data_IF_656111967769
#
_entry.id   IF_656111967769
#
_cell.length_a   1.000
_cell.length_b   1.000
_cell.length_c   1.000
_cell.angle_alpha   90.00
_cell.angle_beta   90.00
_cell.angle_gamma   90.00
#
_symmetry.space_group_name_H-M   'P 1'
#
loop_
_entity.id
_entity.type
_entity.pdbx_description
1 polymer ?
#
# COMPACT_ATOMS: atom_id res chain seq x y z
N UNK A 1 9.31 10.15 15.65
CA UNK A 1 9.33 8.76 16.77
C UNK A 1 10.45 8.95 17.55
N UNK A 2 12.15 8.74 16.83
CA UNK A 2 13.23 8.40 16.94
C UNK A 2 13.43 9.64 17.98
N UNK A 3 13.44 10.76 18.20
CA UNK A 3 13.33 12.00 19.00
C UNK A 3 12.84 12.21 19.85
N UNK A 4 11.34 11.72 19.63
CA UNK A 4 10.73 11.57 21.16
C UNK A 4 11.27 10.25 21.75
N UNK A 5 11.69 9.80 21.84
CA UNK A 5 12.30 8.50 22.26
C UNK A 5 13.71 8.70 22.98
N UNK A 6 14.22 9.39 22.39
CA UNK A 6 15.52 10.16 22.86
C UNK A 6 15.17 10.71 23.72
N UNK A 7 14.59 11.58 23.83
CA UNK A 7 13.88 12.47 24.93
C UNK A 7 13.82 11.93 26.83
N UNK A 8 13.58 10.45 26.54
CA UNK A 8 13.09 9.50 27.66
C UNK A 8 11.99 10.18 28.57
N UNK A 9 12.72 10.80 29.75
CA UNK A 9 11.34 11.39 30.96
C UNK A 9 11.08 12.54 30.49
N UNK A 10 11.72 13.17 29.42
CA UNK A 10 11.42 14.50 28.80
C UNK A 10 10.17 14.64 28.30
N UNK A 11 9.95 13.14 27.48
CA UNK A 11 9.04 13.19 26.48
C UNK A 11 8.07 13.03 26.91
N UNK A 12 6.77 14.05 26.74
CA UNK A 12 5.21 14.03 26.93
C UNK A 12 4.47 12.45 26.50
N UNK A 13 5.55 11.78 25.60
CA UNK A 13 4.82 10.73 25.31
C UNK A 13 5.45 9.75 26.17
N UNK A 14 6.72 9.76 26.91
CA UNK A 14 7.40 8.45 27.23
C UNK A 14 6.58 7.16 27.92
N UNK A 15 5.12 7.77 28.49
CA UNK A 15 4.29 6.47 29.17
C UNK A 15 3.82 5.62 27.59
N UNK A 16 3.41 6.76 26.32
CA UNK A 16 3.31 5.95 25.35
C UNK A 16 3.74 4.90 24.46
N UNK A 17 5.37 5.81 24.52
CA UNK A 17 6.27 4.57 23.81
C UNK A 17 6.80 3.97 24.84
N UNK A 18 6.58 3.24 25.91
CA UNK A 18 7.01 2.42 26.87
C UNK A 18 6.55 1.34 26.59
N UNK A 19 4.88 1.48 25.89
CA UNK A 19 4.11 0.49 25.65
C UNK A 19 4.36 -0.57 24.83
N UNK A 20 4.69 -0.06 23.86
CA UNK A 20 5.06 0.16 22.08
C UNK A 20 5.80 -1.10 22.32
N UNK A 21 5.71 -2.37 21.07
CA UNK A 21 6.69 -3.37 20.98
C UNK A 21 7.59 -2.96 20.41
N UNK A 22 9.02 -3.47 21.07
CA UNK A 22 10.25 -3.52 21.28
C UNK A 22 10.95 -4.96 19.62
N UNK A 23 9.75 -5.30 19.80
CA UNK A 23 10.44 -6.54 18.90
C UNK A 23 8.84 -6.98 17.74
N UNK A 24 9.41 -7.42 16.51
CA UNK A 24 8.12 -7.29 15.59
C UNK A 24 8.50 -8.61 14.81
N UNK A 25 7.54 -10.09 14.41
CA UNK A 25 7.53 -10.58 13.95
C UNK A 25 7.16 -10.55 11.81
N UNK A 26 7.77 -9.30 11.23
CA UNK A 26 7.63 -8.79 10.25
C UNK A 26 8.56 -9.31 9.17
N UNK A 27 8.94 -9.94 8.22
CA UNK A 27 9.49 -9.67 7.38
C UNK A 27 10.61 -9.49 7.51
N UNK A 28 11.07 -8.15 7.48
CA UNK A 28 12.48 -6.98 7.82
C UNK A 28 13.03 -7.55 8.65
N UNK A 29 12.50 -8.28 9.92
CA UNK A 29 13.53 -8.92 11.22
C UNK A 29 13.57 -10.56 10.81
N UNK A 30 13.58 -10.56 9.75
CA UNK A 30 13.31 -12.62 9.50
C UNK A 30 15.14 -12.91 9.07
N UNK A 31 15.61 -14.03 9.88
CA UNK A 31 16.65 -14.54 9.12
C UNK A 31 16.31 -14.81 7.51
N UNK A 32 17.49 -14.60 6.68
CA UNK A 32 17.75 -14.74 5.39
C UNK A 32 16.88 -16.34 5.08
N UNK A 33 16.99 -17.35 5.47
CA UNK A 33 16.36 -18.66 5.54
C UNK A 33 15.30 -18.43 5.84
N UNK A 34 14.43 -17.66 6.80
CA UNK A 34 13.21 -18.19 6.71
C UNK A 34 12.56 -16.87 5.18
N UNK A 35 13.05 -15.86 5.13
CA UNK A 35 12.90 -14.84 3.94
C UNK A 35 12.61 -15.62 2.61
N UNK A 36 13.60 -16.80 2.32
CA UNK A 36 13.39 -17.83 1.36
C UNK A 36 12.53 -18.30 0.91
N UNK A 37 11.31 -18.61 2.19
CA UNK A 37 10.48 -19.70 2.24
C UNK A 37 8.96 -18.29 1.10
N UNK A 38 9.42 -17.26 1.68
CA UNK A 38 8.62 -16.19 0.84
C UNK A 38 9.03 -16.36 -0.68
N UNK A 39 9.75 -16.89 -1.16
CA UNK A 39 10.14 -16.94 -2.60
C UNK A 39 8.32 -17.55 -3.43
N UNK A 40 8.76 -16.22 -4.32
CA UNK A 40 7.06 -16.40 -5.25
C UNK A 40 6.32 -15.94 -4.93
N UNK A 41 5.96 -15.42 -3.21
CA UNK A 41 5.26 -14.83 -2.75
C UNK A 41 5.53 -12.74 -3.03
N UNK A 42 4.30 -12.02 -3.24
CA UNK A 42 4.43 -10.64 -3.57
C UNK A 42 5.56 -9.85 -2.40
N UNK A 43 5.72 -10.44 -1.00
CA UNK A 43 6.08 -9.93 -0.03
C UNK A 43 7.88 -10.02 0.14
N UNK A 44 8.13 -10.89 -1.27
CA UNK A 44 9.85 -11.34 -1.17
C UNK A 44 10.39 -9.85 -1.68
N UNK A 45 9.82 -9.18 -2.86
CA UNK A 45 10.39 -8.15 -3.57
C UNK A 45 9.54 -7.04 -2.44
N UNK A 46 8.92 -6.82 -1.78
CA UNK A 46 8.41 -6.15 -1.15
C UNK A 46 8.60 -5.22 0.20
N UNK A 47 9.93 -6.46 0.63
CA UNK A 47 10.91 -6.38 2.21
C UNK A 47 10.98 -5.13 3.02
N UNK A 48 11.72 -4.63 1.63
CA UNK A 48 11.81 -3.06 1.83
C UNK A 48 13.54 -2.82 2.83
N UNK A 49 14.07 -3.83 2.92
CA UNK A 49 14.93 -3.79 4.41
C UNK A 49 16.43 -3.11 3.64
N UNK A 50 16.57 -2.89 2.66
CA UNK A 50 17.66 -2.66 1.74
C UNK A 50 17.78 -1.43 1.75
N UNK A 51 16.64 -1.10 1.42
CA UNK A 51 15.96 0.63 1.29
C UNK A 51 16.37 1.37 2.49
N UNK A 52 15.44 0.65 3.38
CA UNK A 52 15.23 1.36 4.67
C UNK A 52 16.81 1.31 5.46
N UNK A 53 17.61 0.57 5.24
CA UNK A 53 19.14 0.91 6.15
C UNK A 53 20.01 1.69 4.81
N UNK A 54 19.53 1.51 3.38
CA UNK A 54 19.80 3.00 2.45
C UNK A 54 19.77 4.40 2.80
N UNK A 55 17.85 4.26 2.83
CA UNK A 55 17.64 5.64 3.46
C UNK A 55 18.21 6.44 4.79
N UNK A 56 18.42 5.08 5.53
CA UNK A 56 19.17 5.60 7.12
C UNK A 56 20.72 6.45 7.21
N UNK A 57 21.44 5.51 5.87
CA UNK A 57 22.90 5.62 5.93
C UNK A 57 23.36 6.92 4.83
N UNK A 58 22.53 6.91 4.06
CA UNK A 58 22.25 8.32 2.76
C UNK A 58 21.77 9.66 3.28
N UNK A 59 20.55 9.27 4.25
CA UNK A 59 19.54 10.34 4.40
C UNK A 59 19.50 10.98 5.72
N UNK A 60 19.54 10.15 6.90
CA UNK A 60 19.24 10.30 8.14
C UNK A 60 20.46 10.55 8.97
N UNK A 61 21.30 9.65 8.70
CA UNK A 61 22.63 9.92 9.27
C UNK A 61 23.41 10.86 9.55
N UNK A 62 23.55 11.55 8.03
CA UNK A 62 23.83 12.98 7.48
C UNK A 62 23.46 13.99 8.14
N UNK A 63 21.97 13.99 8.19
CA UNK A 63 21.08 14.74 9.10
C UNK A 63 21.50 15.05 10.22
N UNK A 64 21.85 14.71 11.30
CA UNK A 64 21.47 13.78 12.55
C UNK A 64 22.59 14.72 12.91
N UNK A 65 23.92 14.10 12.13
CA UNK A 65 25.69 14.59 12.20
C UNK A 65 25.35 16.48 11.89
N UNK A 66 24.69 16.97 10.97
CA UNK A 66 24.86 18.38 10.44
C UNK A 66 24.03 18.97 11.95
N UNK A 67 23.50 18.71 12.64
CA UNK A 67 22.53 19.27 13.91
C UNK A 67 22.93 19.26 15.21
N UNK A 68 24.12 19.24 15.53
CA UNK A 68 24.14 19.07 16.85
C UNK A 68 23.52 19.61 18.01
N UNK A 69 23.30 20.93 17.52
CA UNK A 69 22.62 21.60 18.58
C UNK A 69 21.02 21.17 19.09
N UNK A 70 20.94 19.74 17.88
CA UNK A 70 19.53 19.05 18.12
C UNK A 70 19.93 17.42 18.60
N UNK A 71 20.81 17.08 17.89
CA UNK A 71 21.52 15.71 18.07
C UNK A 71 22.39 15.50 18.90
N UNK A 72 22.39 15.74 20.37
CA UNK A 72 24.11 15.13 20.89
C UNK A 72 24.62 14.37 20.27
N UNK A 73 26.00 14.60 20.01
CA UNK A 73 26.62 13.28 19.68
C UNK A 73 26.99 12.29 20.46
N UNK A 74 27.27 12.06 21.91
CA UNK A 74 26.91 11.21 22.53
C UNK A 74 25.46 10.46 22.17
N UNK A 75 23.84 10.88 21.73
CA UNK A 75 23.41 10.09 21.96
C UNK A 75 23.04 9.39 20.53
N UNK A 76 23.85 9.95 19.44
CA UNK A 76 23.81 9.10 17.89
C UNK A 76 23.67 7.69 17.78
N UNK A 77 25.00 7.29 18.65
CA UNK A 77 25.32 5.57 19.33
C UNK A 77 24.44 4.75 20.02
N UNK A 78 23.35 5.83 20.53
CA UNK A 78 22.44 4.78 21.62
C UNK A 78 21.05 4.96 21.01
N UNK A 79 20.53 5.81 20.97
CA UNK A 79 19.04 7.05 20.51
C UNK A 79 18.71 6.91 18.79
N UNK A 80 19.97 6.83 18.05
CA UNK A 80 19.49 7.20 16.70
C UNK A 80 20.43 6.30 15.96
N UNK A 81 20.62 4.76 16.23
CA UNK A 81 21.12 3.62 15.48
C UNK A 81 19.65 3.37 14.47
N UNK A 82 21.08 2.73 13.60
CA UNK A 82 20.30 2.20 12.69
C UNK A 82 18.78 0.72 13.10
N UNK A 83 18.90 0.00 14.20
CA UNK A 83 18.31 -0.59 14.96
C UNK A 83 16.80 0.38 15.47
N UNK A 84 17.20 1.28 16.07
CA UNK A 84 16.20 2.03 16.39
C UNK A 84 15.30 2.65 15.24
N UNK A 85 15.74 2.83 13.85
CA UNK A 85 15.10 3.11 13.20
C UNK A 85 14.48 2.35 12.59
N UNK A 86 14.59 0.83 12.09
CA UNK A 86 13.75 -0.32 11.69
C UNK A 86 12.81 -1.04 12.50
N UNK A 87 13.18 -0.28 14.82
CA UNK A 87 11.96 -0.27 14.98
C UNK A 87 10.86 0.71 15.02
N UNK A 88 11.44 2.11 14.99
CA UNK A 88 10.00 2.96 14.59
C UNK A 88 9.57 3.22 13.61
N UNK A 89 10.33 2.81 12.70
CA UNK A 89 9.61 2.21 11.20
C UNK A 89 8.24 1.35 11.23
N UNK A 90 8.47 0.03 11.69
CA UNK A 90 8.05 -0.92 12.27
C UNK A 90 6.72 -0.60 12.75
N UNK A 91 7.05 0.17 14.01
CA UNK A 91 5.78 0.75 15.39
C UNK A 91 4.85 2.03 14.19
N UNK A 92 5.47 2.67 13.15
CA UNK A 92 4.72 3.64 12.43
C UNK A 92 3.76 2.09 11.43
N UNK A 93 4.50 1.58 10.82
CA UNK A 93 3.97 0.73 9.39
C UNK A 93 2.68 -0.10 10.28
N UNK A 94 3.03 -0.58 11.76
CA UNK A 94 1.89 -1.13 12.61
C UNK A 94 0.85 -0.91 12.80
N UNK A 95 1.09 0.41 13.44
CA UNK A 95 0.45 1.01 14.56
C UNK A 95 -0.42 2.91 13.79
N UNK A 96 0.23 3.19 13.03
CA UNK A 96 -0.10 4.30 12.52
C UNK A 96 -1.70 4.69 11.88
N UNK A 97 -2.26 5.59 12.19
CA UNK A 97 -3.68 5.63 11.29
C UNK A 97 -3.58 6.95 10.78
N UNK A 98 -4.54 7.17 9.48
CA UNK A 98 -4.27 8.08 8.92
C UNK A 98 -5.70 9.06 9.24
N UNK A 99 -5.19 10.16 9.44
CA UNK A 99 -5.94 11.10 10.29
C UNK A 99 -5.82 12.39 9.51
N UNK A 100 -6.66 12.40 8.76
CA UNK A 100 -7.36 13.60 7.75
C UNK A 100 -7.55 15.03 8.97
N UNK A 101 -7.31 15.87 8.34
CA UNK A 101 -7.95 17.23 8.99
C UNK A 101 -9.19 17.98 8.19
N UNK A 102 -9.87 18.40 8.92
CA UNK A 102 -11.22 18.38 8.59
C UNK A 102 -11.37 19.68 8.01
N UNK A 103 -10.90 19.54 6.43
CA UNK A 103 -11.40 21.16 5.93
C UNK A 103 -11.73 22.29 6.26
N UNK A 104 -13.07 21.76 6.74
CA UNK A 104 -14.38 22.40 7.39
C UNK A 104 -13.88 23.41 7.94
N UNK A 105 -12.44 23.31 8.94
CA UNK A 105 -11.97 24.66 9.85
C UNK A 105 -11.44 25.63 8.49
N UNK A 106 -11.18 25.22 7.38
CA UNK A 106 -10.48 26.13 6.19
C UNK A 106 -11.76 27.17 6.04
N UNK A 107 -12.81 26.30 5.74
CA UNK A 107 -14.38 27.22 5.46
C UNK A 107 -14.91 28.09 6.38
N UNK A 108 -15.28 27.59 7.54
CA UNK A 108 -15.88 28.20 8.61
C UNK A 108 -14.65 29.93 8.85
N UNK A 109 -13.49 30.32 8.19
CA UNK A 109 -13.14 31.82 7.83
C UNK A 109 -13.70 32.49 6.69
N UNK A 110 -14.76 31.95 5.76
CA UNK A 110 -15.45 32.37 4.72
C UNK A 110 -16.55 31.61 4.92
N UNK A 111 -17.56 32.35 5.98
CA UNK A 111 -18.72 32.55 6.08
C UNK A 111 -19.62 31.90 5.31
N UNK A 112 -20.16 30.47 4.60
CA UNK A 112 -21.48 30.24 4.53
C UNK A 112 -22.12 28.76 5.03
N UNK A 113 -23.45 28.59 5.17
CA UNK A 113 -23.80 27.80 6.72
C UNK A 113 -23.71 25.95 5.37
N UNK A 114 -23.59 25.25 6.67
CA UNK A 114 -24.29 24.18 5.85
C UNK A 114 -25.17 23.58 5.62
N UNK A 115 -25.61 22.81 4.72
CA UNK A 115 -26.63 22.08 4.15
C UNK A 115 -26.29 20.97 4.38
N UNK A 116 -27.16 19.50 4.60
CA UNK A 116 -26.82 18.59 4.81
C UNK A 116 -26.40 17.09 3.96
N UNK A 117 -25.40 16.42 3.50
CA UNK A 117 -25.13 15.33 3.31
C UNK A 117 -23.97 14.31 3.79
N UNK A 118 -24.82 13.71 4.85
CA UNK A 118 -23.98 12.57 5.54
C UNK A 118 -23.41 11.41 4.85
N UNK A 119 -22.21 11.41 4.00
CA UNK A 119 -22.01 10.16 3.89
C UNK A 119 -20.46 10.78 3.38
N UNK A 120 -19.40 10.21 4.57
CA UNK A 120 -18.15 10.27 3.82
C UNK A 120 -17.82 8.97 4.76
N UNK A 121 -17.48 7.61 4.26
CA UNK A 121 -17.22 6.63 5.36
C UNK A 121 -15.67 6.07 4.53
N UNK A 122 -14.72 7.26 4.75
CA UNK A 122 -13.39 6.61 3.98
C UNK A 122 -12.85 6.39 5.25
N UNK A 123 -13.21 4.46 5.94
CA UNK A 123 -12.36 3.78 6.58
C UNK A 123 -11.57 3.07 5.74
N UNK A 124 -10.25 3.36 6.80
CA UNK A 124 -8.68 2.79 6.03
C UNK A 124 -8.78 1.81 4.80
N UNK A 125 -9.20 2.93 3.54
CA UNK A 125 -9.32 2.56 2.35
C UNK A 125 -8.03 1.63 2.03
N UNK A 126 -7.60 0.50 1.76
CA UNK A 126 -6.63 0.15 0.50
C UNK A 126 -7.61 -0.26 -0.44
N UNK A 127 -7.68 0.34 -1.52
CA UNK A 127 -8.12 0.56 -2.76
C UNK A 127 -9.31 -0.36 -3.08
N UNK A 128 -10.54 0.56 -3.54
CA UNK A 128 -11.69 -0.18 -4.21
C UNK A 128 -11.85 1.14 -5.36
N UNK A 129 -11.20 1.29 -6.22
CA UNK A 129 -11.77 1.23 -7.94
C UNK A 129 -13.13 1.27 -8.04
N UNK A 130 -13.52 2.41 -8.10
CA UNK A 130 -15.01 2.63 -8.86
C UNK A 130 -15.35 4.01 -9.11
N UNK A 131 -15.51 4.08 -10.88
CA UNK A 131 -15.83 4.86 -11.49
C UNK A 131 -16.61 5.96 -10.80
N UNK A 132 -16.81 7.17 -10.84
CA UNK A 132 -17.93 8.28 -11.58
C UNK A 132 -17.34 9.56 -12.37
N UNK A 133 -17.82 10.44 -13.07
CA UNK A 133 -17.59 11.10 -14.26
C UNK A 133 -17.53 12.54 -13.75
N UNK A 134 -16.76 12.95 -14.30
CA UNK A 134 -16.36 14.35 -14.13
C UNK A 134 -17.81 15.28 -14.78
N UNK A 135 -17.69 16.70 -14.76
CA UNK A 135 -17.44 17.70 -15.99
C UNK A 135 -16.41 19.06 -15.40
N UNK A 136 -16.10 18.94 -16.32
CA UNK A 136 -14.78 20.53 -16.54
C UNK A 136 -15.34 22.10 -16.67
N UNK A 137 -14.80 22.73 -15.62
CA UNK A 137 -14.97 24.18 -15.73
C UNK A 137 -12.98 24.29 -15.89
N UNK A 138 -12.81 25.60 -17.19
CA UNK A 138 -11.72 26.02 -17.62
C UNK A 138 -10.57 26.73 -16.96
N UNK A 139 -9.59 26.71 -17.38
CA UNK A 139 -7.90 27.41 -17.01
C UNK A 139 -7.81 28.64 -17.14
N UNK A 140 -7.03 29.27 -15.92
CA UNK A 140 -6.47 30.66 -16.46
C UNK A 140 -5.26 30.38 -15.52
N UNK A 141 -4.22 31.10 -16.50
CA UNK A 141 -2.83 30.87 -15.96
C UNK A 141 -2.60 31.78 -15.11
N UNK A 142 -1.37 31.78 -14.02
CA UNK A 142 -0.60 32.80 -13.44
C UNK A 142 0.32 32.23 -12.58
N UNK A 143 1.62 32.46 -13.28
CA UNK A 143 3.38 32.51 -13.22
C UNK A 143 3.09 32.66 -11.67
N UNK A 144 4.02 32.20 -11.02
CA UNK A 144 5.24 32.51 -9.85
C UNK A 144 5.70 31.31 -9.52
N UNK A 145 6.96 31.30 -9.57
CA UNK A 145 7.94 30.36 -9.48
C UNK A 145 8.77 30.89 -7.48
N UNK A 146 8.47 29.58 -7.21
CA UNK A 146 9.12 29.34 -5.64
C UNK A 146 9.76 27.20 -6.01
N UNK A 147 11.19 27.26 -6.62
CA UNK A 147 11.22 25.51 -6.53
C UNK A 147 11.79 25.45 -5.32
N UNK A 148 10.70 24.18 -4.60
CA UNK A 148 11.58 23.52 -3.58
C UNK A 148 11.86 21.96 -3.88
N UNK A 149 12.58 21.35 -4.25
CA UNK A 149 12.72 20.09 -4.41
C UNK A 149 12.26 19.32 -3.42
N UNK A 150 10.95 18.45 -3.84
CA UNK A 150 10.32 17.62 -2.97
C UNK A 150 10.91 15.88 -3.27
N UNK A 151 12.04 15.66 -2.42
CA UNK A 151 12.36 14.27 -3.00
C UNK A 151 11.21 12.97 -2.47
N UNK A 152 10.07 12.83 -2.93
CA UNK A 152 9.77 11.60 -2.50
C UNK A 152 8.93 11.06 -3.56
N UNK A 153 9.35 10.04 -4.15
CA UNK A 153 9.38 9.17 -5.41
C UNK A 153 7.83 8.54 -5.35
N UNK A 154 6.67 9.00 -5.59
CA UNK A 154 5.48 8.38 -5.89
C UNK A 154 4.56 9.23 -6.32
N UNK A 155 5.26 9.45 -8.00
CA UNK A 155 4.29 10.33 -8.90
C UNK A 155 3.23 9.21 -9.03
N UNK A 156 2.12 9.33 -7.89
CA UNK A 156 1.10 8.63 -8.15
C UNK A 156 0.19 9.64 -7.84
N UNK A 157 -1.22 10.11 -7.96
CA UNK A 157 -2.50 11.13 -7.40
C UNK A 157 -2.72 9.95 -6.25
N UNK A 158 -2.46 8.75 -5.76
CA UNK A 158 -2.68 8.06 -4.86
C UNK A 158 -2.13 7.90 -3.73
N UNK A 159 -0.59 8.79 -3.79
CA UNK A 159 0.32 8.57 -2.40
C UNK A 159 0.00 9.12 -1.03
N UNK A 160 -0.42 8.80 -0.60
CA UNK A 160 -0.93 9.03 1.40
C UNK A 160 0.06 10.23 1.64
N UNK A 161 -0.98 11.11 1.83
CA UNK A 161 0.13 12.49 2.42
C UNK A 161 0.86 12.25 4.21
N UNK A 162 1.74 12.47 4.02
CA UNK A 162 2.35 11.94 5.10
C UNK A 162 2.19 12.79 6.63
N UNK A 163 1.35 13.66 6.17
CA UNK A 163 1.10 14.73 6.99
C UNK A 163 -0.62 14.54 7.84
N UNK A 164 -0.93 13.41 7.27
CA UNK A 164 -2.38 13.27 7.54
C UNK A 164 -1.67 11.41 8.55
N UNK A 165 -0.80 11.32 8.58
CA UNK A 165 -0.34 9.39 9.15
C UNK A 165 0.38 10.16 10.70
N UNK A 166 -0.58 9.81 11.70
CA UNK A 166 -0.33 9.95 13.10
C UNK A 166 -0.59 8.89 13.78
N UNK A 167 0.11 8.63 15.05
CA UNK A 167 0.16 7.53 15.95
C UNK A 167 -1.05 8.00 17.05
N UNK A 168 -1.46 6.73 17.25
CA UNK A 168 -3.33 7.33 18.01
C UNK A 168 -3.11 6.36 19.46
N UNK A 169 -2.39 6.93 20.34
CA UNK A 169 -2.46 5.77 21.90
C UNK A 169 -3.67 5.27 22.40
N UNK A 170 -3.69 4.06 22.61
CA UNK A 170 -4.80 3.15 22.85
C UNK A 170 -5.56 2.62 22.11
N UNK A 171 -5.69 3.69 20.95
CA UNK A 171 -6.61 2.66 19.59
C UNK A 171 -5.53 1.78 19.21
N UNK A 172 -4.28 1.99 19.03
CA UNK A 172 -3.17 1.10 18.78
C UNK A 172 -3.15 -0.11 19.07
N UNK A 173 -3.95 -0.20 20.26
CA UNK A 173 -3.46 -1.41 21.21
C UNK A 173 -4.77 -2.39 20.75
N UNK A 174 -6.34 -2.04 20.30
CA UNK A 174 -6.23 -3.14 19.63
C UNK A 174 -6.29 -3.68 18.34
N UNK A 175 -6.12 -5.20 18.87
CA UNK A 175 -5.64 -5.79 16.85
C UNK A 175 -7.07 -5.97 16.39
N UNK A 176 -6.59 -6.56 14.96
CA UNK A 176 -7.79 -6.88 14.15
C UNK A 176 -7.48 -8.28 13.86
N UNK A 177 -8.56 -9.16 13.09
CA UNK A 177 -8.63 -10.12 12.51
C UNK A 177 -10.01 -10.38 12.12
N UNK A 178 -9.96 -10.42 10.52
CA UNK A 178 -11.33 -10.57 9.40
C UNK A 178 -12.58 -11.10 10.01
N UNK A 179 -13.67 -10.25 9.55
CA UNK A 179 -15.06 -11.15 10.47
C UNK A 179 -14.54 -10.78 12.10
N UNK A 180 -13.75 -10.39 13.03
CA UNK A 180 -13.82 -10.20 13.99
C UNK A 180 -14.06 -9.09 14.83
N UNK A 181 -13.92 -7.89 14.27
CA UNK A 181 -14.27 -6.60 14.77
C UNK A 181 -15.80 -6.22 15.54
N UNK A 182 -15.45 -5.78 16.18
CA UNK A 182 -16.49 -5.17 17.31
C UNK A 182 -16.11 -3.67 17.88
N UNK A 183 -15.18 -2.85 17.19
CA UNK A 183 -15.13 -1.72 17.48
C UNK A 183 -14.49 -1.06 16.07
N UNK A 184 -14.70 0.27 16.05
CA UNK A 184 -14.17 0.95 15.05
C UNK A 184 -14.06 2.68 15.59
N UNK A 185 -13.16 3.16 14.66
CA UNK A 185 -12.21 4.21 14.99
C UNK A 185 -13.77 5.31 14.38
N UNK A 186 -13.69 6.72 14.86
CA UNK A 186 -14.29 7.41 14.52
C UNK A 186 -13.75 8.90 14.39
N UNK A 187 -14.13 9.76 13.28
CA UNK A 187 -13.17 11.27 13.64
C UNK A 187 -13.79 11.72 13.65
N UNK A 188 -13.32 12.97 14.39
CA UNK A 188 -14.11 14.30 14.77
C UNK A 188 -13.19 15.49 14.92
N UNK A 189 -13.71 16.52 14.61
CA UNK A 189 -12.87 17.32 14.86
C UNK A 189 -11.25 17.58 15.83
N UNK A 190 -11.92 17.63 16.99
CA UNK A 190 -11.18 17.98 17.80
C UNK A 190 -10.91 16.30 18.76
N UNK A 191 -10.87 15.35 18.26
CA UNK A 191 -11.33 13.54 19.34
C UNK A 191 -11.19 12.84 18.30
N UNK A 192 -10.82 11.60 18.44
CA UNK A 192 -10.53 10.00 17.95
C UNK A 192 -11.41 9.80 18.17
N UNK A 193 -12.81 9.30 18.30
CA UNK A 193 -13.43 8.19 19.31
C UNK A 193 -13.57 6.16 18.59
N UNK A 194 -12.98 6.27 19.75
CA UNK A 194 -13.16 4.32 19.35
C UNK A 194 -14.46 3.83 19.96
N UNK A 195 -15.59 3.34 19.13
CA UNK A 195 -17.30 3.01 19.58
C UNK A 195 -16.69 1.63 18.92
N UNK A 196 -17.67 0.95 20.07
CA UNK A 196 -17.96 -0.77 19.91
C UNK A 196 -19.07 -0.97 18.88
N UNK A 197 -19.14 -1.78 18.28
CA UNK A 197 -20.14 -1.47 16.79
C UNK A 197 -21.28 -3.02 17.09
N UNK A 198 -20.70 -4.13 18.05
CA UNK A 198 -21.36 -4.86 18.46
C UNK A 198 -21.34 -5.35 19.98
N UNK A 199 -22.16 -6.11 20.70
CA UNK A 199 -22.21 -6.06 22.04
C UNK A 199 -21.21 -6.83 22.12
N UNK A 200 -20.39 -6.77 23.46
CA UNK A 200 -18.91 -6.96 23.82
C UNK A 200 -19.17 -7.62 25.23
N UNK A 201 -18.72 -8.77 25.97
CA UNK A 201 -19.08 -9.78 27.02
C UNK A 201 -18.17 -9.54 27.89
N UNK A 202 -18.33 -9.22 29.03
CA UNK A 202 -17.16 -9.34 30.20
C UNK A 202 -15.79 -10.31 29.62
N UNK A 203 -14.91 -10.13 29.35
CA UNK A 203 -13.66 -11.13 29.13
C UNK A 203 -13.58 -11.14 27.88
N UNK A 204 -14.38 -11.23 26.85
CA UNK A 204 -14.07 -11.08 25.53
C UNK A 204 -12.97 -10.11 24.88
N UNK A 205 -12.19 -10.03 23.63
CA UNK A 205 -11.61 -9.61 23.59
C UNK A 205 -12.38 -8.13 22.41
N UNK A 206 -11.47 -6.93 22.22
CA UNK A 206 -12.06 -5.96 21.51
C UNK A 206 -11.14 -5.90 20.18
N UNK A 207 -11.86 -5.76 19.37
CA UNK A 207 -11.56 -5.62 17.94
C UNK A 207 -11.62 -4.46 17.31
N UNK A 208 -10.51 -4.22 16.91
CA UNK A 208 -10.65 -3.37 15.64
C UNK A 208 -11.09 -3.39 14.08
N UNK A 209 -10.85 -2.70 13.30
CA UNK A 209 -10.36 -3.14 12.00
C UNK A 209 -9.78 -2.67 11.58
N UNK A 210 -8.99 -2.93 10.52
CA UNK A 210 -7.56 -2.49 9.71
C UNK A 210 -7.95 -2.52 8.14
N UNK A 211 -9.16 -2.07 7.85
CA UNK A 211 -9.42 -2.67 6.64
C UNK A 211 -9.52 -3.88 5.96
N UNK A 212 -9.62 -4.76 6.43
CA UNK A 212 -9.13 -5.84 6.07
C UNK A 212 -8.45 -6.87 4.68
N UNK A 213 -7.02 -6.17 5.12
CA UNK A 213 -6.04 -6.60 3.83
C UNK A 213 -5.44 -7.93 3.40
N UNK A 214 -5.19 -8.23 2.73
CA UNK A 214 -4.52 -9.51 2.67
C UNK A 214 -3.59 -10.12 3.56
N UNK A 215 -3.70 -11.59 3.14
CA UNK A 215 -2.21 -11.92 3.99
C UNK A 215 -1.12 -11.75 3.49
N UNK A 216 -0.72 -11.36 2.32
CA UNK A 216 0.25 -10.44 1.89
C UNK A 216 1.14 -9.17 3.14
N UNK A 217 -0.33 -7.96 3.04
CA UNK A 217 -0.07 -7.19 3.69
C UNK A 217 -0.17 -7.41 5.04
N UNK A 218 -0.93 -7.97 5.36
CA UNK A 218 -0.88 -8.69 6.96
C UNK A 218 0.62 -8.96 7.73
N UNK A 219 1.06 -9.88 6.85
CA UNK A 219 2.71 -10.39 7.33
C UNK A 219 3.38 -9.07 7.13
N UNK A 220 3.13 -8.78 6.08
CA UNK A 220 4.55 -7.06 5.75
C UNK A 220 4.40 -6.07 6.12
N UNK A 221 3.20 -5.94 7.04
CA UNK A 221 3.14 -4.64 7.84
C UNK A 221 2.83 -4.71 9.20
N UNK A 222 2.44 -6.12 9.44
CA UNK A 222 2.08 -6.03 10.85
C UNK A 222 2.26 -7.30 11.39
N UNK A 223 3.11 -8.10 10.67
CA UNK A 223 3.56 -9.53 11.10
C UNK A 223 2.84 -10.70 12.02
N UNK A 224 1.78 -10.72 11.45
CA UNK A 224 0.72 -12.04 11.22
C UNK A 224 0.13 -12.12 10.05
N UNK A 225 -0.67 -13.73 10.12
CA UNK A 225 -1.41 -13.74 8.93
C UNK A 225 -3.29 -13.85 9.38
N UNK A 226 -4.17 -14.16 8.93
CA UNK A 226 -5.35 -14.56 9.11
C UNK A 226 -5.45 -15.71 8.63
N UNK A 227 -6.65 -17.10 9.65
CA UNK A 227 -6.93 -18.38 9.06
C UNK A 227 -7.03 -18.36 7.83
N UNK A 228 -6.15 -19.66 7.53
CA UNK A 228 -6.50 -19.71 5.82
C UNK A 228 -8.42 -20.01 5.17
N UNK A 229 -8.60 -19.54 4.42
CA UNK A 229 -10.25 -19.08 3.89
C UNK A 229 -11.06 -18.12 4.79
N UNK A 230 -9.88 -16.99 5.85
CA UNK A 230 -11.20 -16.35 6.25
C UNK A 230 -10.77 -14.98 6.11
N UNK A 231 -10.13 -14.64 4.84
CA UNK A 231 -9.96 -13.32 4.73
C UNK A 231 -10.06 -12.87 3.40
N UNK A 232 -9.76 -11.50 2.89
CA UNK A 232 -9.64 -11.20 1.42
C UNK A 232 -8.40 -11.57 0.51
N UNK A 233 -8.15 -12.40 0.75
CA UNK A 233 -6.69 -12.80 0.20
C UNK A 233 -6.59 -12.89 -0.92
N UNK A 234 -5.46 -12.49 -1.74
CA UNK A 234 -5.08 -11.97 -3.41
C UNK A 234 -4.36 -12.45 -3.55
N UNK A 235 -4.06 -12.77 -5.02
CA UNK A 235 -3.00 -13.21 -5.62
C UNK A 235 -2.61 -11.97 -6.59
N UNK A 236 -1.11 -11.49 -6.97
CA UNK A 236 -0.81 -10.40 -7.42
C UNK A 236 -0.10 -11.53 -9.19
N UNK A 237 -0.54 -11.05 -10.41
CA UNK A 237 0.60 -11.12 -11.18
C UNK A 237 1.25 -9.63 -11.85
N UNK A 238 2.37 -9.87 -12.22
CA UNK A 238 2.91 -8.93 -12.78
C UNK A 238 3.03 -8.84 -14.14
N UNK A 239 2.44 -7.81 -14.48
CA UNK A 239 2.49 -7.56 -15.80
C UNK A 239 3.37 -7.85 -17.05
N UNK A 240 4.51 -7.85 -16.86
CA UNK A 240 5.80 -8.65 -17.04
C UNK A 240 5.80 -9.58 -17.47
N UNK A 241 4.80 -10.72 -16.80
CA UNK A 241 5.07 -12.07 -17.14
C UNK A 241 3.68 -12.45 -18.36
N UNK A 242 2.87 -11.01 -18.48
CA UNK A 242 1.95 -11.25 -19.61
C UNK A 242 2.57 -11.00 -21.02
N UNK A 243 3.44 -9.59 -20.80
CA UNK A 243 4.12 -9.75 -21.80
C UNK A 243 4.83 -10.47 -22.42
N UNK A 244 5.57 -11.43 -22.00
CA UNK A 244 6.53 -12.53 -21.58
C UNK A 244 6.00 -13.64 -22.34
N UNK A 245 4.53 -13.71 -21.85
CA UNK A 245 3.73 -15.00 -22.37
C UNK A 245 3.15 -14.59 -23.47
N UNK A 246 2.80 -13.34 -24.10
CA UNK A 246 2.10 -12.71 -25.27
C UNK A 246 3.01 -13.13 -26.59
N UNK A 247 4.26 -12.62 -26.48
CA UNK A 247 5.06 -12.98 -27.02
C UNK A 247 5.49 -14.13 -27.62
N UNK A 248 5.16 -14.98 -27.44
CA UNK A 248 4.74 -16.65 -27.53
C UNK A 248 3.77 -16.66 -28.62
N UNK A 249 2.83 -15.77 -28.77
CA UNK A 249 1.34 -15.84 -29.45
C UNK A 249 1.76 -14.43 -30.97
N UNK A 250 2.09 -13.61 -30.14
CA UNK A 250 2.60 -12.61 -31.18
C UNK A 250 3.59 -12.24 -30.96
N UNK A 251 4.96 -12.59 -32.47
CA UNK A 251 6.31 -11.55 -32.09
C UNK A 251 6.06 -9.95 -32.27
N UNK A 252 6.03 -9.41 -31.80
CA UNK A 252 6.37 -7.55 -31.73
C UNK A 252 7.99 -7.69 -31.40
N UNK A 253 8.37 -6.60 -31.92
CA UNK A 253 9.88 -5.97 -31.64
C UNK A 253 9.41 -5.29 -30.13
N UNK A 254 10.76 -5.30 -29.10
CA UNK A 254 11.22 -4.50 -28.03
C UNK A 254 10.27 -3.58 -27.91
N UNK A 255 10.86 -2.41 -28.99
CA UNK A 255 10.16 -1.25 -28.82
C UNK A 255 8.78 -0.89 -29.22
N UNK A 256 8.01 -1.68 -30.02
CA UNK A 256 6.09 -1.98 -30.07
C UNK A 256 5.65 -2.84 -28.87
N UNK A 257 6.44 -3.47 -28.39
CA UNK A 257 5.64 -3.78 -26.82
C UNK A 257 6.14 -2.99 -25.99
N UNK A 258 6.58 -2.02 -25.82
CA UNK A 258 7.59 -1.03 -24.58
C UNK A 258 5.93 0.10 -25.20
N UNK A 259 6.07 0.41 -26.67
CA UNK A 259 4.61 1.12 -26.84
C UNK A 259 3.37 0.81 -26.48
N UNK A 260 3.25 -0.31 -26.22
CA UNK A 260 1.53 -0.62 -25.82
C UNK A 260 1.49 -0.97 -23.99
N UNK A 261 2.54 -1.37 -23.91
CA UNK A 261 3.11 -1.32 -22.02
C UNK A 261 2.78 0.39 -22.09
N UNK A 262 3.45 0.91 -22.33
CA UNK A 262 3.45 2.68 -21.88
C UNK A 262 2.34 3.47 -22.54
N UNK A 263 1.36 2.71 -23.31
CA UNK A 263 0.13 3.45 -23.66
C UNK A 263 -1.19 3.05 -22.36
N UNK A 264 -0.54 1.25 -22.21
CA UNK A 264 -1.95 1.04 -21.58
C UNK A 264 -1.48 1.71 -19.62
N UNK A 265 -0.36 2.12 -19.43
CA UNK A 265 -0.23 2.83 -18.50
C UNK A 265 -0.56 3.94 -18.52
N UNK A 266 -0.62 5.07 -19.38
CA UNK A 266 -1.13 6.43 -19.90
C UNK A 266 -2.14 6.42 -19.89
N UNK A 267 -3.02 5.29 -19.71
CA UNK A 267 -4.47 5.29 -20.37
C UNK A 267 -5.08 4.87 -18.71
N UNK A 268 -4.21 4.68 -17.52
CA UNK A 268 -4.93 4.50 -16.23
C UNK A 268 -5.00 2.75 -15.73
N UNK A 269 -3.85 2.10 -16.88
CA UNK A 269 -4.09 0.76 -16.62
C UNK A 269 -2.85 0.54 -15.37
N UNK A 270 -3.52 -0.60 -14.84
CA UNK A 270 -2.04 -0.57 -14.14
C UNK A 270 -0.74 -2.03 -14.42
N UNK A 271 0.11 -2.33 -13.86
CA UNK A 271 1.37 -3.34 -14.18
C UNK A 271 0.84 -4.33 -13.32
N UNK A 272 0.15 -4.77 -12.62
CA UNK A 272 0.14 -5.72 -11.61
C UNK A 272 -1.74 -6.11 -11.67
N UNK A 273 -1.91 -7.33 -11.92
CA UNK A 273 -3.19 -7.53 -11.85
C UNK A 273 -3.66 -8.56 -10.53
N UNK A 274 -4.70 -8.03 -9.65
CA UNK A 274 -5.05 -8.70 -8.72
C UNK A 274 -6.15 -10.01 -8.45
N UNK A 275 -5.77 -11.29 -8.34
CA UNK A 275 -7.05 -12.09 -8.31
C UNK A 275 -7.17 -12.48 -6.91
N UNK A 276 -8.49 -12.34 -6.73
CA UNK A 276 -9.11 -12.78 -5.56
C UNK A 276 -10.18 -13.87 -5.64
N UNK A 277 -10.35 -14.43 -4.57
CA UNK A 277 -10.70 -15.44 -4.35
C UNK A 277 -12.78 -15.99 -5.02
N UNK A 278 -13.28 -15.11 -5.58
CA UNK A 278 -14.99 -14.44 -5.85
C UNK A 278 -14.61 -13.97 -7.12
N UNK A 279 -13.81 -13.75 -8.06
CA UNK A 279 -13.51 -13.77 -9.46
C UNK A 279 -12.53 -14.94 -9.99
N UNK A 280 -13.39 -15.14 -10.89
CA UNK A 280 -12.26 -16.12 -11.87
C UNK A 280 -11.00 -15.44 -12.92
N UNK A 281 -10.94 -14.69 -13.14
CA UNK A 281 -9.78 -13.77 -14.06
C UNK A 281 -10.59 -12.09 -13.82
N UNK A 282 -9.22 -11.35 -13.60
CA UNK A 282 -9.82 -9.96 -13.98
C UNK A 282 -10.36 -9.54 -15.54
N UNK A 283 -10.94 -8.63 -15.67
CA UNK A 283 -11.15 -8.44 -17.18
C UNK A 283 -9.94 -7.42 -17.78
N UNK A 284 -9.50 -6.35 -16.76
CA UNK A 284 -8.00 -5.80 -17.17
C UNK A 284 -6.87 -7.01 -17.54
N UNK A 285 -6.61 -8.09 -16.81
CA UNK A 285 -5.75 -8.85 -17.27
C UNK A 285 -5.70 -9.16 -18.95
N UNK A 286 -7.12 -9.73 -18.41
CA UNK A 286 -7.75 -10.20 -20.46
C UNK A 286 -7.49 -9.27 -21.37
N UNK A 287 -7.93 -7.80 -20.86
CA UNK A 287 -7.63 -6.67 -21.69
C UNK A 287 -6.40 -6.22 -22.08
N UNK A 288 -5.53 -6.21 -20.81
CA UNK A 288 -4.09 -6.03 -21.28
C UNK A 288 -3.49 -7.19 -22.19
N UNK A 289 -3.94 -8.87 -22.23
CA UNK A 289 -3.42 -9.70 -22.72
C UNK A 289 -3.37 -9.11 -24.44
N UNK A 290 -4.94 -8.74 -24.55
CA UNK A 290 -5.28 -8.52 -25.58
C UNK A 290 -4.68 -7.47 -26.58
N UNK A 291 -4.65 -6.23 -25.95
CA UNK A 291 -3.56 -5.24 -26.19
C UNK A 291 -2.53 -5.73 -26.82
N UNK A 292 -1.78 -6.86 -26.18
CA UNK A 292 -0.85 -7.37 -26.48
C UNK A 292 -0.31 -8.14 -27.85
N UNK A 293 -1.74 -8.71 -27.96
CA UNK A 293 -1.99 -9.73 -28.97
C UNK A 293 -2.49 -9.20 -30.10
N UNK A 294 -3.29 -7.49 -30.14
CA UNK A 294 -3.83 -7.27 -30.97
C UNK A 294 -2.35 -7.04 -32.75
N UNK A 295 -3.10 -7.23 -34.07
CA UNK A 295 -2.45 -6.53 -35.31
C UNK A 295 -1.97 -5.18 -35.41
N UNK A 296 -1.18 -5.01 -35.80
CA UNK A 296 -1.11 -3.19 -36.23
C UNK A 296 -2.14 -2.72 -37.02
N UNK A 297 -3.13 -2.90 -37.42
CA UNK A 297 -4.05 -2.42 -37.98
C UNK A 297 -4.96 -2.42 -36.75
N UNK A 298 -5.26 -2.88 -36.19
CA UNK A 298 -6.17 -3.19 -35.22
C UNK A 298 -5.32 -1.77 -33.84
N UNK A 299 -4.23 -2.13 -33.59
CA UNK A 299 -3.59 -1.09 -32.26
C UNK A 299 -3.68 -0.07 -33.04
N UNK A 300 -3.12 0.19 -33.73
CA UNK A 300 -3.84 2.21 -34.55
C UNK A 300 -5.40 2.48 -34.41
N UNK A 301 -6.29 1.06 -34.27
CA UNK A 301 -7.90 1.77 -34.08
C UNK A 301 -8.17 2.06 -32.46
N UNK A 302 -7.18 1.18 -31.68
CA UNK A 302 -7.09 1.37 -30.58
C UNK A 302 -6.87 2.65 -29.83
N UNK A 303 -5.20 3.33 -30.45
CA UNK A 303 -5.14 4.79 -30.34
C UNK A 303 -6.01 5.62 -30.40
N UNK A 304 -6.34 5.73 -31.88
CA UNK A 304 -7.55 6.09 -32.34
C UNK A 304 -8.88 6.41 -31.25
N UNK A 305 -9.28 5.18 -30.66
CA UNK A 305 -10.69 5.59 -29.29
C UNK A 305 -10.41 5.72 -28.39
N UNK A 306 -8.70 5.71 -28.33
CA UNK A 306 -8.38 5.85 -26.26
C UNK A 306 -9.25 5.19 -25.77
N UNK A 307 -9.33 3.74 -25.87
CA UNK A 307 -10.21 2.73 -25.01
C UNK A 307 -9.78 1.90 -25.08
N UNK A 308 -9.65 0.68 -23.72
CA UNK A 308 -8.51 -0.48 -23.68
C UNK A 308 -9.57 -1.46 -24.49
N UNK A 309 -8.66 -2.51 -25.01
CA UNK A 309 -9.55 -3.66 -26.56
C UNK A 309 -10.37 -4.45 -25.31
N UNK A 310 -11.75 -4.86 -25.61
CA UNK A 310 -12.33 -6.04 -25.38
C UNK A 310 -11.64 -7.57 -25.85
N UNK A 311 -11.71 -8.18 -24.81
CA UNK A 311 -11.01 -9.30 -24.64
C UNK A 311 -11.50 -10.26 -26.07
N UNK A 312 -11.37 -10.71 -27.08
CA UNK A 312 -12.29 -11.22 -28.41
C UNK A 312 -11.55 -13.13 -28.65
N UNK A 313 -10.10 -13.00 -28.54
CA UNK A 313 -9.24 -13.97 -29.22
C UNK A 313 -9.12 -15.05 -28.35
N UNK A 314 -9.56 -16.57 -28.41
CA UNK A 314 -9.04 -17.48 -27.63
C UNK A 314 -7.39 -17.35 -27.31
N UNK A 315 -6.41 -16.68 -28.04
CA UNK A 315 -5.10 -16.76 -27.62
C UNK A 315 -4.74 -15.84 -26.65
N UNK A 316 -6.08 -14.93 -26.16
CA UNK A 316 -5.85 -13.85 -24.80
C UNK A 316 -6.09 -15.09 -23.73
N UNK A 317 -6.92 -15.76 -23.54
CA UNK A 317 -7.91 -16.83 -22.86
C UNK A 317 -6.37 -18.03 -22.67
N UNK A 318 -5.43 -18.02 -23.60
CA UNK A 318 -4.98 -18.86 -23.93
C UNK A 318 -3.01 -18.51 -23.18
N UNK A 319 -2.87 -17.09 -23.63
CA UNK A 319 -1.89 -16.32 -22.78
C UNK A 319 -2.19 -15.93 -21.66
N UNK A 320 -3.58 -15.68 -20.80
CA UNK A 320 -3.41 -15.39 -19.19
C UNK A 320 -3.42 -16.61 -18.69
N UNK A 321 -3.80 -17.76 -19.26
CA UNK A 321 -3.56 -19.23 -18.76
C UNK A 321 -1.81 -19.54 -18.70
N UNK A 322 -1.16 -19.24 -19.50
CA UNK A 322 0.37 -18.98 -19.57
C UNK A 322 0.65 -18.38 -18.28
N UNK A 323 0.52 -16.98 -18.36
CA UNK A 323 0.85 -16.57 -17.40
C UNK A 323 0.52 -16.74 -15.85
N UNK A 324 -0.61 -17.49 -15.81
CA UNK A 324 -1.28 -17.96 -14.09
C UNK A 324 -0.07 -19.70 -14.27
N UNK A 325 -0.03 -20.38 -15.54
CA UNK A 325 0.77 -21.22 -14.94
C UNK A 325 2.62 -21.17 -14.55
N UNK A 326 3.29 -20.02 -15.19
CA UNK A 326 4.23 -19.66 -14.87
C UNK A 326 4.41 -18.77 -13.95
N UNK A 327 3.34 -17.91 -13.04
CA UNK A 327 3.04 -17.62 -11.47
C UNK A 327 2.95 -18.70 -10.87
N UNK A 328 2.10 -19.64 -10.88
CA UNK A 328 2.60 -20.68 -10.40
C UNK A 328 3.66 -21.18 -10.20
N UNK A 329 4.65 -21.32 -11.24
CA UNK A 329 5.93 -22.12 -11.51
C UNK A 329 6.91 -21.06 -10.15
N UNK A 330 6.69 -19.72 -10.14
CA UNK A 330 7.54 -19.40 -9.42
C UNK A 330 7.98 -19.77 -7.60
N UNK A 331 6.94 -20.31 -7.02
CA UNK A 331 6.52 -20.74 -6.16
C UNK A 331 7.82 -22.15 -5.98
N UNK A 332 8.14 -22.40 -5.00
CA UNK A 332 9.74 -23.69 -4.85
C UNK A 332 8.44 -24.83 -4.42
N UNK A 333 7.82 -24.73 -4.04
CA UNK A 333 6.75 -25.84 -3.56
C UNK A 333 5.28 -25.93 -4.05
N UNK A 334 4.57 -27.14 -4.09
CA UNK A 334 3.41 -27.13 -4.89
C UNK A 334 2.28 -27.42 -3.46
N UNK A 335 0.76 -26.99 -3.57
CA UNK A 335 0.16 -27.15 -2.51
C UNK A 335 -0.03 -28.39 -1.84
N UNK A 336 0.37 -29.35 -2.08
CA UNK A 336 0.39 -30.56 -2.09
C UNK A 336 1.39 -30.74 -0.60
N UNK A 337 2.37 -30.36 -1.10
CA UNK A 337 3.83 -30.65 -0.17
C UNK A 337 3.55 -29.64 0.47
N UNK A 338 2.62 -28.38 0.75
CA UNK A 338 2.52 -27.43 2.06
C UNK A 338 1.94 -27.67 2.76
N UNK A 339 0.44 -28.98 2.69
CA UNK A 339 -0.35 -29.23 3.25
C UNK A 339 -0.03 -30.15 4.13
N UNK A 340 1.18 -30.74 4.27
CA UNK A 340 1.90 -31.89 5.13
C UNK A 340 3.20 -31.52 6.02
#
# INVERSE_FOLDING_TARGET
MMWEAAKGSDSIWEGYLDTMPVRFDTPMFWPIADLEELRGTSIAEKVGREEAEKDYVDRLAPLLKARPDLFLPSQLDTHYTLEQFHIMGSRILSRSFHVEEDETEKEEAEGTNPDVSMESSKSMDVDRSREEENPHIEAQEGQNETEQEEYGDSDSEDGERVEDVAMVPMADMLNARYGGENAKLFYEPSVLKMVTTKAIAAGDQIWNTYGDPPNSDLLRRYGYVDELGKGLDIVEIQGSLVVECAASYLSLSPEQQKERVDWWLEMGGDDTFTLDTSTLLPSELLSFAQLLLLSDSDWTKTQEKEKPPKPKSDNVKKCAKSALEKRMGLYPTTVEMAIY
#
